data_IF_556455464495
#
_entry.id   IF_556455464495
#
_cell.length_a   1.000
_cell.length_b   1.000
_cell.length_c   1.000
_cell.angle_alpha   90.00
_cell.angle_beta   90.00
_cell.angle_gamma   90.00
#
_symmetry.space_group_name_H-M   'P 1'
#
loop_
_entity.id
_entity.type
_entity.pdbx_description
1 polymer ?
#
# COMPACT_ATOMS: atom_id res chain seq x y z
N UNK A 1 19.16 24.78 -19.97
CA UNK A 1 19.15 24.11 -18.47
C UNK A 1 20.76 23.63 -17.57
N UNK A 2 20.75 23.00 -17.11
CA UNK A 2 22.01 21.87 -16.51
C UNK A 2 21.64 20.79 -16.26
N UNK A 3 22.43 19.82 -16.77
CA UNK A 3 21.97 18.35 -17.20
C UNK A 3 22.57 17.98 -15.44
N UNK A 4 21.62 16.89 -15.04
CA UNK A 4 21.32 16.38 -13.74
C UNK A 4 22.19 15.35 -14.24
N UNK A 5 23.46 14.85 -13.36
CA UNK A 5 23.98 13.69 -13.40
C UNK A 5 23.90 13.07 -11.50
N UNK A 6 23.90 11.68 -11.63
CA UNK A 6 23.68 10.91 -10.58
C UNK A 6 25.24 9.90 -10.70
N UNK A 7 25.90 9.89 -9.43
CA UNK A 7 27.00 8.59 -8.94
C UNK A 7 26.49 7.24 -9.77
N UNK A 8 27.36 6.77 -10.60
CA UNK A 8 27.32 5.53 -11.33
C UNK A 8 26.83 4.34 -10.41
N UNK A 9 26.66 4.78 -9.31
CA UNK A 9 25.85 3.49 -7.83
C UNK A 9 24.67 3.61 -7.81
N UNK A 10 24.27 4.80 -8.06
CA UNK A 10 22.87 5.49 -7.66
C UNK A 10 22.12 4.36 -7.90
N UNK A 11 20.97 3.67 -6.74
CA UNK A 11 20.06 3.46 -6.84
C UNK A 11 18.72 3.93 -7.00
N UNK A 12 18.18 3.28 -8.37
CA UNK A 12 16.52 3.84 -8.88
C UNK A 12 15.75 2.51 -7.90
N UNK A 13 14.31 2.97 -7.35
CA UNK A 13 13.68 2.35 -6.66
C UNK A 13 12.22 3.28 -6.91
N UNK A 14 10.93 2.57 -6.63
CA UNK A 14 10.26 3.02 -6.01
C UNK A 14 9.35 2.15 -4.33
N UNK A 15 8.88 2.72 -3.66
CA UNK A 15 8.04 2.33 -2.19
C UNK A 15 6.92 2.25 -2.27
N UNK A 16 6.10 1.05 -1.66
CA UNK A 16 5.10 1.18 -1.50
C UNK A 16 5.07 0.90 0.31
N UNK A 17 3.73 0.34 0.88
CA UNK A 17 3.82 -0.18 2.24
C UNK A 17 2.22 -1.07 2.31
N UNK A 18 2.52 -2.07 3.21
CA UNK A 18 1.35 -3.54 2.72
C UNK A 18 -0.23 -2.63 2.87
N UNK A 19 -0.97 -2.35 3.94
CA UNK A 19 -1.86 -1.62 4.19
C UNK A 19 -2.01 -0.87 2.72
N UNK A 20 -1.39 0.03 2.14
CA UNK A 20 -1.72 0.94 1.06
C UNK A 20 -2.14 0.13 -0.58
N UNK A 21 -1.86 -0.76 -0.31
CA UNK A 21 -1.38 -1.91 -1.19
C UNK A 21 -2.05 -3.41 -1.93
N UNK A 22 -2.02 -3.74 -0.54
CA UNK A 22 -2.09 -4.89 -0.64
C UNK A 22 -4.08 -5.83 -1.41
N UNK A 23 -4.57 -4.90 -0.01
CA UNK A 23 -6.12 -5.44 0.35
C UNK A 23 -6.10 -6.97 0.89
N UNK A 24 -6.82 -8.01 0.94
CA UNK A 24 -6.93 -9.00 1.18
C UNK A 24 -6.90 -8.94 2.66
N UNK A 25 -7.40 -8.21 3.40
CA UNK A 25 -7.23 -7.91 4.79
C UNK A 25 -7.98 -8.86 5.80
N UNK A 26 -8.37 -9.72 5.33
CA UNK A 26 -8.94 -10.89 6.08
C UNK A 26 -8.61 -12.19 5.54
N UNK A 27 -7.72 -12.74 4.62
CA UNK A 27 -7.70 -13.30 3.93
C UNK A 27 -6.41 -14.63 4.34
N UNK A 28 -6.72 -15.95 4.08
CA UNK A 28 -5.41 -16.49 4.25
C UNK A 28 -4.88 -16.60 5.99
N UNK A 29 -5.88 -15.93 6.82
CA UNK A 29 -5.19 -16.01 8.36
C UNK A 29 -4.47 -14.73 8.84
N UNK A 30 -4.22 -13.78 8.27
CA UNK A 30 -4.10 -12.36 8.58
C UNK A 30 -5.07 -11.72 9.64
N UNK A 31 -3.98 -11.68 10.18
CA UNK A 31 -4.93 -11.06 11.76
C UNK A 31 -5.15 -9.40 11.58
N UNK A 32 -5.94 -8.97 12.54
CA UNK A 32 -6.16 -7.58 12.25
C UNK A 32 -5.07 -6.99 12.38
N UNK A 33 -5.35 -5.89 12.30
CA UNK A 33 -4.01 -4.38 12.30
C UNK A 33 -4.66 -3.26 13.33
N UNK A 34 -4.35 -2.79 13.28
CA UNK A 34 -4.68 -1.02 14.42
C UNK A 34 -5.74 0.01 12.83
N UNK A 35 -4.69 -0.35 11.93
CA UNK A 35 -5.03 0.28 10.28
C UNK A 35 -6.62 -0.17 9.97
N UNK A 36 -6.83 -1.98 10.06
CA UNK A 36 -7.95 -2.11 9.70
C UNK A 36 -9.39 -1.60 10.94
N UNK A 37 -8.89 -1.89 11.72
CA UNK A 37 -9.66 -1.29 13.07
C UNK A 37 -10.21 0.47 13.02
N UNK A 38 -9.24 1.12 12.35
CA UNK A 38 -9.06 2.47 12.70
C UNK A 38 -9.88 2.75 11.25
N UNK A 39 -9.91 2.18 10.24
CA UNK A 39 -10.53 2.75 8.67
C UNK A 39 -12.25 2.27 9.14
N UNK A 40 -12.35 1.25 9.81
CA UNK A 40 -13.72 0.88 9.58
C UNK A 40 -14.34 1.44 10.65
N UNK A 41 -14.18 2.50 11.64
CA UNK A 41 -14.84 3.34 12.14
C UNK A 41 -15.09 4.38 11.21
N UNK A 42 -16.37 4.80 10.83
CA UNK A 42 -17.19 5.99 9.92
C UNK A 42 -16.44 7.12 10.64
N UNK A 43 -15.43 8.62 9.76
CA UNK A 43 -15.68 9.33 10.41
C UNK A 43 -13.81 9.84 10.50
N UNK A 44 -13.18 8.22 10.63
CA UNK A 44 -11.48 8.94 10.27
C UNK A 44 -11.13 8.75 9.45
N UNK A 45 -11.47 7.98 8.44
CA UNK A 45 -10.71 8.68 6.89
C UNK A 45 -11.88 9.45 6.02
N UNK A 46 -11.15 10.52 5.54
CA UNK A 46 -12.35 11.86 5.19
C UNK A 46 -13.49 11.00 3.74
N UNK A 47 -13.40 9.74 3.41
CA UNK A 47 -14.33 8.70 2.48
C UNK A 47 -14.95 8.00 3.16
N UNK A 48 -14.54 7.56 4.19
CA UNK A 48 -14.84 6.19 5.23
C UNK A 48 -14.17 5.13 3.77
N UNK A 49 -12.83 5.31 3.51
CA UNK A 49 -12.44 4.50 2.84
C UNK A 49 -11.18 3.03 3.42
N UNK A 50 -11.34 2.14 3.07
CA UNK A 50 -10.31 1.22 3.65
C UNK A 50 -9.82 0.53 3.34
N UNK A 51 -8.74 0.11 3.68
CA UNK A 51 -7.61 -0.86 2.95
C UNK A 51 -7.90 -2.30 2.38
N UNK A 52 -9.40 -2.91 2.33
CA UNK A 52 -9.62 -4.16 2.41
C UNK A 52 -9.51 -5.16 1.13
N UNK A 53 -9.85 -3.56 -0.12
CA UNK A 53 -9.52 -4.57 -1.58
C UNK A 53 -8.20 -3.52 -1.98
N UNK A 54 -7.89 -1.80 -1.70
CA UNK A 54 -6.59 -1.54 -1.70
C UNK A 54 -6.45 -1.58 -3.68
N UNK A 55 -5.21 -1.82 -3.75
CA UNK A 55 -4.66 -1.78 -5.23
C UNK A 55 -4.95 -3.48 -5.66
N UNK A 56 -5.58 -4.59 -4.71
CA UNK A 56 -5.45 -5.86 -4.96
C UNK A 56 -3.90 -6.48 -5.00
N UNK A 57 -3.27 -6.19 -4.92
CA UNK A 57 -1.50 -6.16 -4.97
C UNK A 57 -1.26 -7.25 -4.26
N UNK A 58 -2.22 -8.12 -3.01
CA UNK A 58 -2.19 -9.27 -2.41
C UNK A 58 -2.18 -10.52 -4.09
N UNK A 59 -3.13 -10.14 -4.65
CA UNK A 59 -3.77 -11.14 -6.15
C UNK A 59 -2.88 -10.50 -6.93
N UNK A 60 -2.58 -9.45 -7.16
CA UNK A 60 -1.84 -8.90 -8.52
C UNK A 60 -0.34 -9.03 -8.81
N UNK A 61 0.50 -9.08 -7.65
CA UNK A 61 1.53 -8.54 -7.43
C UNK A 61 2.61 -9.26 -8.70
N UNK A 62 2.62 -9.84 -8.92
CA UNK A 62 2.72 -10.39 -10.54
C UNK A 62 2.63 -9.62 -11.86
N UNK A 63 1.33 -8.96 -11.54
CA UNK A 63 1.49 -7.71 -12.89
C UNK A 63 1.53 -6.74 -12.32
N UNK A 64 1.85 -6.18 -11.22
CA UNK A 64 2.05 -4.94 -10.64
C UNK A 64 3.66 -4.64 -11.27
#
# INVERSE_FOLDING_TARGET
>A
MAEIVFPENFEWGAATASYQIEGAYNEDGKGESIWDRFTHQKGNISNNDTGDLACDHYHRFKED
#
